data_IF_361252131350
#
_entry.id   IF_361252131350
#
_cell.length_a   1.000
_cell.length_b   1.000
_cell.length_c   1.000
_cell.angle_alpha   90.00
_cell.angle_beta   90.00
_cell.angle_gamma   90.00
#
_symmetry.space_group_name_H-M   'P 1'
#
loop_
_entity.id
_entity.type
_entity.pdbx_description
1 polymer ?
#
# COMPACT_ATOMS: atom_id res chain seq x y z
N UNK A 1 8.21 16.73 1.98
CA UNK A 1 8.75 14.96 2.89
C UNK A 1 8.11 14.12 1.87
N UNK A 2 8.61 13.33 1.79
CA UNK A 2 8.52 11.82 1.30
C UNK A 2 7.55 10.99 2.44
N UNK A 3 6.90 10.33 1.78
CA UNK A 3 5.98 9.14 2.13
C UNK A 3 7.24 8.04 3.28
N UNK A 4 6.30 8.13 4.37
CA UNK A 4 7.03 7.15 5.73
C UNK A 4 6.24 6.40 5.86
N UNK A 5 6.52 5.09 5.97
CA UNK A 5 5.98 3.88 5.95
C UNK A 5 5.95 3.42 7.39
N UNK A 6 4.63 2.99 7.86
CA UNK A 6 4.54 2.48 9.66
C UNK A 6 5.62 1.56 10.27
N UNK A 7 5.92 1.81 10.95
CA UNK A 7 7.12 1.31 11.64
C UNK A 7 6.69 -0.23 12.35
N UNK A 8 5.19 -0.75 12.14
CA UNK A 8 4.52 -2.32 12.29
C UNK A 8 4.90 -2.46 11.04
N UNK A 9 4.50 -2.44 10.05
CA UNK A 9 4.73 -2.64 8.61
C UNK A 9 5.46 -2.82 7.91
N UNK A 10 6.83 -2.09 8.17
CA UNK A 10 8.16 -2.08 8.17
C UNK A 10 8.90 -3.14 8.37
N UNK A 11 8.86 -3.18 10.11
CA UNK A 11 8.88 -4.87 10.74
C UNK A 11 8.49 -5.61 10.09
N UNK A 12 7.24 -6.04 9.86
CA UNK A 12 6.64 -6.84 9.73
C UNK A 12 6.40 -7.74 8.45
N UNK A 13 7.01 -6.91 6.93
CA UNK A 13 6.74 -7.03 6.32
C UNK A 13 8.14 -6.83 4.94
N UNK A 14 8.28 -7.11 4.12
CA UNK A 14 9.14 -7.10 3.08
C UNK A 14 8.77 -6.37 1.64
N UNK A 15 9.14 -5.13 1.60
CA UNK A 15 9.23 -4.51 -0.35
C UNK A 15 9.50 -5.28 -1.37
N UNK A 16 8.70 -5.92 -1.86
CA UNK A 16 8.15 -7.04 -3.13
C UNK A 16 8.65 -5.63 -4.40
N UNK A 17 7.68 -5.07 -4.29
CA UNK A 17 7.90 -4.04 -5.89
C UNK A 17 6.97 -2.58 -5.20
N UNK A 18 7.22 -2.05 -6.24
CA UNK A 18 6.38 -0.31 -6.17
C UNK A 18 5.99 -0.22 -7.63
N UNK A 19 4.71 0.34 -7.44
CA UNK A 19 3.66 0.65 -9.08
C UNK A 19 2.65 1.40 -8.34
N UNK A 20 2.51 2.52 -9.32
CA UNK A 20 1.96 3.76 -9.21
C UNK A 20 1.42 4.52 -7.54
N UNK A 21 2.81 4.69 -7.25
CA UNK A 21 2.87 4.98 -5.30
C UNK A 21 2.52 3.93 -4.77
N UNK A 22 2.23 2.72 -5.02
CA UNK A 22 1.60 1.79 -4.24
C UNK A 22 2.63 0.83 -4.01
N UNK A 23 3.46 0.41 -2.84
CA UNK A 23 3.95 -0.75 -2.09
C UNK A 23 3.52 -1.54 -2.42
N UNK A 24 3.99 -2.65 -3.06
CA UNK A 24 3.36 -4.03 -3.02
C UNK A 24 4.53 -5.00 -1.97
N UNK A 25 4.04 -5.38 -0.53
CA UNK A 25 4.45 -6.05 0.45
C UNK A 25 4.12 -7.33 0.76
N UNK A 26 5.27 -8.41 0.85
CA UNK A 26 5.18 -9.20 1.59
C UNK A 26 5.18 -9.57 3.10
N UNK A 27 3.97 -9.59 3.63
CA UNK A 27 4.19 -10.26 5.09
C UNK A 27 5.13 -10.95 5.41
N UNK A 28 5.63 -10.90 6.36
CA UNK A 28 6.76 -11.40 7.20
C UNK A 28 6.20 -13.04 7.82
N UNK A 29 5.05 -13.40 7.54
CA UNK A 29 4.47 -14.64 7.97
C UNK A 29 4.02 -15.95 6.92
N UNK A 30 5.10 -16.80 7.24
CA UNK A 30 5.68 -18.23 6.47
C UNK A 30 4.02 -18.77 5.74
N UNK A 31 3.21 -18.51 7.28
CA UNK A 31 1.82 -19.74 7.22
C UNK A 31 0.46 -19.02 5.57
N UNK A 32 1.18 -17.94 5.18
CA UNK A 32 0.11 -18.06 4.07
C UNK A 32 1.04 -16.75 3.07
N UNK A 33 0.92 -16.91 1.60
CA UNK A 33 1.57 -16.35 0.64
C UNK A 33 0.65 -14.64 1.37
N UNK A 34 1.14 -14.13 1.56
CA UNK A 34 0.21 -12.63 2.29
C UNK A 34 1.08 -11.62 1.62
N UNK A 35 -0.28 -10.90 0.88
CA UNK A 35 0.30 -9.26 0.07
C UNK A 35 -0.35 -8.09 0.89
N UNK A 36 0.17 -7.09 1.04
CA UNK A 36 -0.11 -6.24 1.67
C UNK A 36 0.36 -5.05 0.41
N UNK A 37 -0.87 -4.09 0.17
CA UNK A 37 -0.84 -2.74 -0.40
C UNK A 37 -1.29 -1.98 0.33
N UNK A 38 0.27 -1.22 -0.08
CA UNK A 38 0.26 0.02 0.67
C UNK A 38 0.15 1.57 -0.20
N UNK A 39 -0.60 2.27 -0.42
CA UNK A 39 -0.50 3.27 -1.35
C UNK A 39 0.76 4.27 -0.58
N UNK A 40 1.59 4.27 -1.05
CA UNK A 40 2.94 5.81 -0.86
C UNK A 40 2.66 6.79 -1.02
N UNK A 41 2.01 7.51 -0.52
CA UNK A 41 1.41 8.73 -0.82
C UNK A 41 1.70 10.25 0.57
N UNK A 42 2.32 11.05 -0.26
CA UNK A 42 1.85 12.32 0.92
C UNK A 42 0.57 13.39 0.48
N UNK A 43 0.18 13.35 1.67
CA UNK A 43 -0.69 14.82 1.59
C UNK A 43 -0.25 16.25 1.39
N UNK A 44 0.17 16.85 0.09
CA UNK A 44 0.18 18.37 -0.08
C UNK A 44 -0.61 18.82 0.74
N UNK A 45 -0.02 19.69 1.84
CA UNK A 45 -0.88 20.83 2.54
C UNK A 45 -1.76 20.58 3.49
N UNK A 46 -2.44 19.46 3.95
CA UNK A 46 -2.83 18.92 5.00
C UNK A 46 -2.16 17.90 5.99
N UNK A 47 -1.61 17.85 7.57
CA UNK A 47 -1.60 17.70 7.96
C UNK A 47 -2.03 15.97 8.56
N UNK A 48 -3.18 16.01 8.34
CA UNK A 48 -4.34 14.95 8.14
C UNK A 48 -3.30 13.55 7.69
N UNK A 49 -2.98 12.94 8.29
CA UNK A 49 -2.79 11.11 7.90
C UNK A 49 -4.05 10.34 7.18
N UNK A 50 -3.75 9.77 5.82
CA UNK A 50 -4.55 9.04 5.41
C UNK A 50 -4.90 7.75 6.16
N UNK A 51 -5.92 7.60 6.34
CA UNK A 51 -6.60 6.28 7.56
C UNK A 51 -7.33 5.55 6.84
N UNK A 52 -8.02 5.74 5.66
CA UNK A 52 -9.58 5.39 5.24
C UNK A 52 -9.04 5.29 3.55
N UNK A 53 -10.18 4.19 2.89
CA UNK A 53 -9.83 4.53 1.24
C UNK A 53 -10.29 5.36 0.83
N UNK A 54 -11.58 6.04 1.32
CA UNK A 54 -12.24 6.82 1.14
C UNK A 54 -11.67 8.49 1.01
N UNK A 55 -10.08 8.39 1.55
CA UNK A 55 -9.03 9.79 1.75
C UNK A 55 -8.77 9.45 0.42
N UNK A 56 -8.11 8.31 0.09
CA UNK A 56 -7.29 8.30 -0.97
C UNK A 56 -7.83 9.35 -2.52
N UNK A 57 -6.94 10.28 -2.88
CA UNK A 57 -7.17 10.84 -4.35
C UNK A 57 -8.17 9.57 -5.10
N UNK A 58 -9.02 9.93 -5.96
CA UNK A 58 -9.87 9.13 -7.06
C UNK A 58 -8.65 8.45 -7.86
N UNK A 59 -7.89 8.55 -8.46
CA UNK A 59 -6.49 8.09 -9.37
C UNK A 59 -6.04 7.05 -8.12
N UNK A 60 -5.85 7.51 -7.13
CA UNK A 60 -4.94 6.41 -6.38
C UNK A 60 -5.57 5.04 -6.12
N UNK A 61 -7.02 5.45 -5.62
CA UNK A 61 -7.96 4.80 -5.40
C UNK A 61 -8.19 3.25 -6.54
N UNK A 62 -8.19 4.33 -7.93
CA UNK A 62 -8.59 3.50 -9.07
C UNK A 62 -7.47 2.61 -9.14
N UNK A 63 -5.95 2.78 -9.14
CA UNK A 63 -4.68 2.15 -9.22
C UNK A 63 -5.11 0.95 -8.17
N UNK A 64 -5.00 1.11 -7.10
CA UNK A 64 -5.16 0.46 -5.86
C UNK A 64 -5.69 -0.68 -6.10
N UNK A 65 -8.06 -0.43 -6.74
CA UNK A 65 -8.36 -1.49 -6.83
C UNK A 65 -8.19 -2.14 -7.85
N UNK A 66 -7.10 -2.24 -8.96
CA UNK A 66 -6.71 -2.41 -10.15
C UNK A 66 -5.49 -3.39 -9.44
N UNK A 67 -4.89 -3.15 -8.65
CA UNK A 67 -3.53 -3.93 -8.07
C UNK A 67 -3.77 -5.10 -7.53
N UNK A 68 -5.10 -4.49 -6.61
CA UNK A 68 -6.09 -5.43 -6.03
C UNK A 68 -6.31 -6.64 -6.73
N UNK A 69 -6.85 -6.65 -7.77
CA UNK A 69 -8.26 -7.32 -8.63
C UNK A 69 -7.10 -8.15 -9.31
N UNK A 70 -6.03 -7.83 -9.68
CA UNK A 70 -4.77 -8.12 -10.20
C UNK A 70 -4.10 -9.71 -9.50
N UNK A 71 -4.04 -9.14 -8.51
CA UNK A 71 -3.17 -10.34 -7.46
C UNK A 71 -3.77 -10.97 -7.18
N UNK A 72 -4.97 -10.69 -6.65
CA UNK A 72 -6.55 -11.68 -6.27
C UNK A 72 -6.63 -12.68 -7.25
N UNK A 73 -5.95 -12.70 -8.43
CA UNK A 73 -6.88 -13.32 -9.91
C UNK A 73 -5.00 -14.33 -9.73
N UNK A 74 -4.36 -14.10 -9.14
CA UNK A 74 -2.69 -14.35 -9.57
C UNK A 74 -2.18 -15.82 -7.88
N UNK A 75 -3.04 -14.89 -7.54
CA UNK A 75 -2.85 -15.53 -6.17
C UNK A 75 -3.79 -17.21 -5.63
#
# INVERSE_FOLDING_TARGET
>A
MGFTLDKRLQNDSILASTQHNIQIRLANDSRYFWLILVPAITHEGTDTAIHEIHDLPASVAANLWALASHFSKAL
#
